data_IF_470569954179
#
_entry.id   IF_470569954179
#
_cell.length_a   1.000
_cell.length_b   1.000
_cell.length_c   1.000
_cell.angle_alpha   90.00
_cell.angle_beta   90.00
_cell.angle_gamma   90.00
#
_symmetry.space_group_name_H-M   'P 1'
#
loop_
_entity.id
_entity.type
_entity.pdbx_description
1 polymer ?
#
# COMPACT_ATOMS: atom_id res chain seq x y z
N UNK A 1 -14.00 2.78 -6.53
CA UNK A 1 -12.54 2.01 -7.88
C UNK A 1 -13.25 1.23 -8.39
N UNK A 2 -13.17 1.73 -10.15
CA UNK A 2 -13.57 0.64 -10.84
C UNK A 2 -12.07 0.12 -11.54
N UNK A 3 -11.45 -0.48 -10.85
CA UNK A 3 -10.16 -0.98 -11.17
C UNK A 3 -10.10 -2.69 -11.43
N UNK A 4 -9.15 -2.72 -12.71
CA UNK A 4 -9.14 -4.24 -12.80
C UNK A 4 -7.58 -4.15 -12.33
N UNK A 5 -7.60 -4.81 -11.05
CA UNK A 5 -6.22 -4.52 -9.81
C UNK A 5 -5.40 -5.61 -10.56
N UNK A 6 -5.80 -6.70 -10.80
CA UNK A 6 -4.97 -7.66 -11.92
C UNK A 6 -3.49 -6.99 -12.04
N UNK A 7 -2.65 -7.90 -12.15
CA UNK A 7 -1.12 -8.05 -12.47
C UNK A 7 -1.24 -8.31 -13.99
N UNK A 8 -1.20 -7.07 -14.65
CA UNK A 8 -1.53 -7.16 -16.29
C UNK A 8 0.13 -7.90 -16.73
N UNK A 9 0.96 -7.95 -16.17
CA UNK A 9 1.88 -8.52 -16.42
C UNK A 9 2.58 -9.50 -15.51
N UNK A 10 2.42 -10.56 -16.03
CA UNK A 10 3.38 -11.87 -16.11
C UNK A 10 4.31 -12.21 -15.50
N UNK A 11 5.29 -11.72 -14.53
CA UNK A 11 6.03 -11.47 -14.39
C UNK A 11 6.97 -12.91 -13.20
N UNK A 12 8.07 -13.21 -13.57
CA UNK A 12 8.66 -14.54 -13.01
C UNK A 12 9.37 -14.04 -11.47
N UNK A 13 9.27 -15.18 -10.59
CA UNK A 13 9.70 -15.05 -8.81
C UNK A 13 11.11 -15.54 -8.91
N UNK A 14 11.65 -14.88 -8.08
CA UNK A 14 13.00 -15.33 -8.13
C UNK A 14 13.23 -15.83 -6.54
N UNK A 15 13.98 -17.58 -6.86
CA UNK A 15 13.91 -18.74 -5.72
C UNK A 15 15.05 -19.11 -5.24
N UNK A 16 15.12 -18.99 -3.52
CA UNK A 16 16.20 -19.06 -3.03
C UNK A 16 16.81 -20.33 -2.64
N UNK A 17 17.47 -21.16 -2.56
CA UNK A 17 17.55 -22.25 -1.67
C UNK A 17 16.83 -22.73 -0.50
N UNK A 18 17.25 -21.71 0.37
CA UNK A 18 16.45 -21.93 1.66
C UNK A 18 15.00 -21.45 1.44
N UNK A 19 14.13 -21.46 0.24
CA UNK A 19 12.53 -21.39 0.42
C UNK A 19 12.35 -20.14 0.50
N UNK A 20 12.99 -19.23 0.55
CA UNK A 20 13.06 -17.49 0.16
C UNK A 20 12.51 -17.21 -1.22
N UNK A 21 11.19 -16.93 -1.45
CA UNK A 21 10.39 -16.08 -3.02
C UNK A 21 10.45 -15.08 -2.63
N UNK A 22 11.27 -14.29 -3.47
CA UNK A 22 11.02 -12.89 -3.94
C UNK A 22 10.24 -12.52 -5.37
N UNK A 23 9.26 -11.57 -5.31
CA UNK A 23 8.33 -11.35 -6.21
C UNK A 23 7.62 -10.03 -6.28
N UNK A 24 8.31 -9.13 -7.39
CA UNK A 24 8.16 -7.68 -7.67
C UNK A 24 7.44 -7.25 -8.87
N UNK A 25 6.16 -7.56 -9.41
CA UNK A 25 5.17 -7.65 -10.43
C UNK A 25 4.78 -6.01 -10.55
N UNK A 26 5.23 -5.35 -11.67
CA UNK A 26 4.30 -4.37 -11.90
C UNK A 26 2.82 -3.91 -11.71
N UNK A 27 2.42 -3.64 -11.60
CA UNK A 27 0.95 -3.39 -11.70
C UNK A 27 0.41 -1.52 -11.39
N UNK A 28 -0.10 -1.22 -12.30
CA UNK A 28 -1.31 -0.01 -12.04
C UNK A 28 -2.09 0.03 -11.50
N UNK A 29 -2.36 0.55 -10.57
CA UNK A 29 -3.57 0.80 -9.43
C UNK A 29 -4.55 1.87 -9.58
N UNK A 30 -5.38 1.89 -9.94
CA UNK A 30 -6.60 2.98 -10.08
C UNK A 30 -7.12 2.84 -8.31
N UNK A 31 -6.68 3.79 -7.31
CA UNK A 31 -7.75 4.32 -6.31
C UNK A 31 -8.98 5.19 -6.59
N UNK A 32 -9.77 5.03 -5.63
CA UNK A 32 -10.81 6.48 -5.56
C UNK A 32 -10.37 6.97 -4.11
N UNK A 33 -9.83 7.93 -4.11
CA UNK A 33 -9.49 9.25 -3.37
C UNK A 33 -10.55 9.87 -3.08
N UNK A 34 -10.82 10.80 -2.14
CA UNK A 34 -11.44 11.59 -1.38
C UNK A 34 -10.72 12.86 -1.97
N UNK A 35 -11.21 14.17 -2.92
CA UNK A 35 -11.11 15.41 -2.84
C UNK A 35 -11.40 16.65 -2.24
N UNK A 36 -10.46 17.26 -1.28
CA UNK A 36 -11.19 18.46 -0.62
C UNK A 36 -10.37 19.67 -1.78
N UNK A 37 -11.29 20.40 -2.09
CA UNK A 37 -11.04 21.38 -3.17
C UNK A 37 -11.36 22.75 -2.53
N UNK A 38 -11.40 22.79 -1.67
CA UNK A 38 -11.33 24.58 -0.37
C UNK A 38 -10.32 25.47 -0.96
N UNK A 39 -9.22 25.02 -0.73
CA UNK A 39 -8.12 26.18 -1.30
C UNK A 39 -7.67 25.48 -2.71
N UNK A 40 -8.09 25.36 -3.79
CA UNK A 40 -7.87 25.55 -5.22
C UNK A 40 -6.82 25.97 -5.90
N UNK A 41 -6.38 26.63 -6.58
CA UNK A 41 -5.13 25.51 -7.25
C UNK A 41 -4.24 25.14 -6.28
N UNK A 42 -4.47 25.54 -5.21
CA UNK A 42 -2.63 25.13 -4.00
C UNK A 42 -3.74 24.44 -2.66
N UNK A 43 -3.62 22.85 -3.27
CA UNK A 43 -4.44 22.10 -2.33
C UNK A 43 -3.18 21.01 -2.36
N UNK A 44 -3.52 20.43 -0.93
CA UNK A 44 -2.87 19.49 -0.51
C UNK A 44 -3.85 18.13 -0.49
N UNK A 45 -3.58 16.96 -0.82
CA UNK A 45 -4.44 15.56 -1.08
C UNK A 45 -3.60 14.25 -0.50
N UNK A 46 -4.59 13.79 0.71
CA UNK A 46 -4.11 12.63 0.76
C UNK A 46 -5.22 11.45 0.55
N UNK A 47 -4.06 10.35 -0.44
CA UNK A 47 -4.60 9.11 -1.06
C UNK A 47 -4.33 7.87 -0.79
N UNK A 48 -5.90 7.13 -0.37
CA UNK A 48 -5.21 6.10 0.36
C UNK A 48 -5.13 5.01 -0.80
N UNK A 49 -4.45 4.00 -0.30
CA UNK A 49 -4.12 2.53 -0.57
C UNK A 49 -3.86 1.46 0.00
N UNK A 50 -4.80 0.83 0.33
CA UNK A 50 -5.11 -0.69 0.95
C UNK A 50 -4.83 -1.84 0.46
N UNK A 51 -3.50 -2.62 0.82
CA UNK A 51 -3.50 -3.83 0.23
C UNK A 51 -3.21 -4.93 1.62
N UNK A 52 -4.46 -5.94 1.20
CA UNK A 52 -4.78 -6.90 1.69
C UNK A 52 -4.66 -8.39 1.47
N UNK A 53 -4.90 -9.59 1.89
CA UNK A 53 -5.05 -10.91 1.36
C UNK A 53 -6.53 -11.11 1.21
N UNK A 54 -7.17 -10.93 -0.28
CA UNK A 54 -8.64 -11.38 -0.08
C UNK A 54 -9.13 -12.69 0.23
N UNK A 55 -8.22 -13.46 0.09
CA UNK A 55 -8.70 -15.17 0.58
C UNK A 55 -8.24 -15.45 1.84
N UNK A 56 -7.12 -14.74 2.56
CA UNK A 56 -6.54 -15.76 3.53
C UNK A 56 -6.94 -14.88 4.81
N UNK A 57 -7.09 -15.14 6.29
CA UNK A 57 -6.86 -14.60 6.95
C UNK A 57 -5.42 -14.33 7.90
N UNK A 58 -5.84 -13.48 9.36
CA UNK A 58 -4.47 -13.30 9.76
C UNK A 58 -3.66 -14.60 10.47
N UNK A 59 -4.87 -15.88 10.81
CA UNK A 59 -3.98 -16.70 11.37
C UNK A 59 -3.04 -17.84 10.27
N UNK A 60 -3.31 -17.49 8.87
CA UNK A 60 -3.04 -17.81 7.69
C UNK A 60 -1.90 -17.30 7.63
N UNK A 61 -1.41 -16.03 7.07
CA UNK A 61 -0.91 -14.69 6.17
C UNK A 61 -0.86 -14.10 7.06
N UNK A 62 0.59 -13.50 7.83
CA UNK A 62 0.63 -12.68 8.42
C UNK A 62 1.66 -11.86 7.47
N UNK A 63 0.81 -10.67 7.20
CA UNK A 63 1.09 -9.45 5.78
C UNK A 63 1.94 -8.45 6.90
N UNK A 64 2.96 -8.47 6.38
CA UNK A 64 3.96 -7.14 7.31
C UNK A 64 4.56 -5.95 6.02
N UNK A 65 5.10 -5.09 6.79
CA UNK A 65 6.11 -4.29 5.74
C UNK A 65 7.40 -4.32 6.16
N UNK A 66 7.82 -4.51 4.88
CA UNK A 66 9.37 -4.97 4.78
C UNK A 66 10.29 -3.94 6.03
N UNK A 67 10.32 -2.66 6.05
CA UNK A 67 10.82 -2.01 6.98
C UNK A 67 9.85 -2.31 8.09
N UNK A 68 9.30 -2.64 8.70
CA UNK A 68 8.10 -3.05 9.83
C UNK A 68 9.44 -3.35 11.12
N UNK A 69 9.49 -2.24 12.24
CA UNK A 69 9.80 -2.58 13.38
C UNK A 69 9.59 -3.09 14.43
N UNK A 70 9.62 -4.30 15.31
CA UNK A 70 8.91 -4.92 16.39
C UNK A 70 8.43 -3.75 17.31
N UNK A 71 7.13 -4.15 17.68
CA UNK A 71 6.12 -3.64 18.32
C UNK A 71 5.79 -1.99 17.49
N UNK A 72 6.28 -1.85 16.82
CA UNK A 72 6.07 -0.80 16.06
C UNK A 72 5.04 -0.78 14.34
N UNK A 73 3.68 -0.49 14.43
CA UNK A 73 2.70 -0.86 13.24
C UNK A 73 2.91 0.43 12.49
N UNK A 74 3.83 1.46 12.78
CA UNK A 74 3.69 2.60 11.60
C UNK A 74 5.46 2.84 11.15
N UNK A 75 5.22 2.85 9.85
CA UNK A 75 6.52 2.69 8.68
C UNK A 75 6.59 4.29 8.33
N UNK A 76 7.44 5.23 8.73
CA UNK A 76 7.49 6.96 8.05
C UNK A 76 7.64 6.87 6.90
N UNK A 77 8.56 5.90 6.46
CA UNK A 77 8.94 6.50 4.73
C UNK A 77 8.51 4.60 4.41
N UNK A 78 6.53 4.74 3.89
CA UNK A 78 6.39 3.30 3.43
C UNK A 78 6.52 2.71 1.60
N UNK A 79 6.76 4.18 1.24
CA UNK A 79 7.29 3.76 -0.15
C UNK A 79 8.83 3.81 -0.61
N UNK A 80 9.31 3.32 -1.16
CA UNK A 80 10.52 3.43 -1.86
C UNK A 80 10.33 4.43 -3.13
N UNK A 81 11.12 5.91 -2.75
CA UNK A 81 10.44 6.73 -3.81
C UNK A 81 12.05 6.99 -4.62
N UNK A 82 13.05 6.12 -4.21
CA UNK A 82 14.69 6.27 -4.91
C UNK A 82 14.33 6.32 -6.83
N UNK A 83 13.30 5.44 -7.37
CA UNK A 83 13.21 5.31 -8.95
C UNK A 83 11.76 6.32 -9.12
N UNK A 84 11.72 7.05 -8.25
CA UNK A 84 10.26 8.04 -8.67
C UNK A 84 10.20 8.59 -9.78
N UNK A 85 9.74 8.81 -10.43
CA UNK A 85 9.88 9.89 -11.44
C UNK A 85 8.70 11.06 -11.29
N UNK A 86 9.27 11.96 -11.41
CA UNK A 86 8.43 13.65 -10.52
C UNK A 86 7.55 13.85 -11.34
N UNK A 87 6.07 13.79 -11.30
CA UNK A 87 5.51 14.86 -11.73
C UNK A 87 5.34 16.15 -11.36
N UNK A 88 4.88 16.58 -13.06
CA UNK A 88 4.76 18.35 -13.30
C UNK A 88 3.88 18.71 -12.57
N UNK A 89 2.24 18.14 -11.87
CA UNK A 89 1.75 18.84 -11.18
C UNK A 89 1.51 18.46 -9.77
N UNK A 90 2.38 17.69 -9.15
CA UNK A 90 2.12 17.31 -7.76
C UNK A 90 3.26 16.90 -7.03
N UNK A 91 3.46 17.20 -6.29
CA UNK A 91 4.62 16.55 -5.17
C UNK A 91 3.84 16.29 -4.31
N UNK A 92 5.50 14.94 -3.98
CA UNK A 92 5.12 14.02 -2.98
C UNK A 92 5.53 14.57 -1.29
N UNK A 93 4.26 14.88 -0.24
CA UNK A 93 5.14 15.17 0.88
C UNK A 93 5.41 14.23 1.52
N UNK A 94 4.46 13.21 1.63
CA UNK A 94 4.97 12.15 3.00
C UNK A 94 4.14 10.61 2.23
N UNK A 95 4.73 9.22 2.78
CA UNK A 95 4.10 8.02 2.12
C UNK A 95 4.05 7.50 3.00
N UNK A 96 3.55 7.78 4.61
CA UNK A 96 3.68 6.61 5.45
C UNK A 96 2.99 5.23 5.13
N UNK A 97 2.92 4.28 5.74
CA UNK A 97 2.39 2.85 6.01
C UNK A 97 2.57 2.42 7.36
N UNK A 98 0.78 1.98 7.21
CA UNK A 98 0.70 1.44 8.64
C UNK A 98 -0.21 0.20 8.52
N UNK A 99 0.26 -0.37 9.26
CA UNK A 99 -0.43 -2.07 9.39
C UNK A 99 -1.48 -1.70 10.68
N UNK A 100 -2.67 -2.65 10.07
CA UNK A 100 -3.67 -2.86 10.85
C UNK A 100 -4.14 -4.40 10.53
N UNK A 101 -4.73 -4.15 12.13
CA UNK A 101 -5.34 -6.17 12.04
C UNK A 101 -6.72 -5.66 12.64
N UNK A 102 -7.57 -5.80 11.80
CA UNK A 102 -8.75 -5.67 11.86
C UNK A 102 -9.69 -7.00 12.11
N UNK A 103 -10.38 -7.34 13.06
CA UNK A 103 -11.80 -8.14 13.03
C UNK A 103 -13.32 -7.40 12.81
N UNK A 104 -13.79 -8.02 12.14
CA UNK A 104 -14.77 -7.99 11.22
C UNK A 104 -16.01 -8.61 12.37
N UNK A 105 -17.06 -8.08 12.06
CA UNK A 105 -18.08 -8.48 13.00
C UNK A 105 -18.42 -10.32 12.22
N UNK A 106 -18.61 -10.43 11.23
CA UNK A 106 -18.74 -11.84 10.27
C UNK A 106 -18.25 -13.06 11.33
N UNK A 107 -16.98 -12.47 11.76
CA UNK A 107 -16.03 -13.74 11.60
C UNK A 107 -14.88 -13.31 13.44
N UNK A 108 -14.46 -14.14 13.44
CA UNK A 108 -13.71 -14.24 15.11
C UNK A 108 -12.07 -14.22 14.60
N UNK A 109 -11.28 -14.35 13.45
CA UNK A 109 -10.25 -14.35 13.21
C UNK A 109 -10.05 -12.74 12.30
N UNK A 110 -8.55 -12.36 12.87
CA UNK A 110 -8.36 -11.12 12.05
C UNK A 110 -8.21 -11.27 10.92
N UNK A 111 -8.42 -9.74 10.09
CA UNK A 111 -7.48 -9.74 8.76
C UNK A 111 -7.07 -8.38 8.74
N UNK A 112 -5.94 -8.73 8.12
CA UNK A 112 -4.35 -7.57 7.79
C UNK A 112 -4.38 -6.76 6.84
N UNK A 113 -4.10 -5.79 6.60
CA UNK A 113 -3.70 -4.92 5.76
C UNK A 113 -2.49 -3.74 6.03
N UNK A 114 -2.10 -3.64 4.97
CA UNK A 114 -1.26 -2.73 4.90
C UNK A 114 -2.10 -1.17 4.03
N UNK A 115 -1.76 -0.25 5.22
CA UNK A 115 -2.56 0.84 4.15
C UNK A 115 -1.60 2.02 4.11
N UNK A 116 -1.32 2.37 2.31
CA UNK A 116 -0.16 4.06 2.63
C UNK A 116 -1.13 4.54 2.09
N UNK A 117 -0.95 5.83 2.90
CA UNK A 117 -1.33 7.15 2.69
C UNK A 117 -0.28 7.83 2.03
N UNK A 118 -0.69 8.17 0.84
CA UNK A 118 0.36 9.22 -0.12
C UNK A 118 -0.68 10.58 -0.16
N UNK A 119 0.29 11.39 1.01
CA UNK A 119 -0.01 12.69 0.68
C UNK A 119 1.16 13.91 -0.24
N UNK A 120 0.13 14.68 -0.86
CA UNK A 120 0.42 15.61 -2.13
C UNK A 120 0.31 16.65 -2.20
N UNK A 121 0.97 17.58 -2.88
CA UNK A 121 0.79 18.64 -3.04
C UNK A 121 0.67 19.57 -4.68
N UNK A 122 -0.46 20.38 -4.96
CA UNK A 122 -0.65 20.60 -6.34
C UNK A 122 0.72 21.79 -6.12
#
# INVERSE_FOLDING_TARGET
ADGNFEVTLATKATIYSEGLVEWKPPAIYKSSCEIDVEYFPFDEQTCVLKFGSWTYDGFKVDLRHMDEQQGNNIVDVGVDLSEFYMSVEWDILEVPAVRNEKFYTCCDEPYLDITFNITMRR
#
